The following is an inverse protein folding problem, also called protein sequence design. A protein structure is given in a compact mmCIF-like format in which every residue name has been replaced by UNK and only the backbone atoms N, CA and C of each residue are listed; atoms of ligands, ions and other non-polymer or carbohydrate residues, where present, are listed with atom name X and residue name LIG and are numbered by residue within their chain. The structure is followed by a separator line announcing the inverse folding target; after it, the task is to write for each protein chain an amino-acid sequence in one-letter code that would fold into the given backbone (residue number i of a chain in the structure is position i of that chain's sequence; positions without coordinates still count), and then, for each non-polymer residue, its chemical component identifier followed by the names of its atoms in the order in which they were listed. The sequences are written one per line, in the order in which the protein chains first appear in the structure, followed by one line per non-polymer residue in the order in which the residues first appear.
data_IF_781334005828
#
_entry.id   IF_781334005828
#
_cell.length_a   1.000
_cell.length_b   1.000
_cell.length_c   1.000
_cell.angle_alpha   90.00
_cell.angle_beta   90.00
_cell.angle_gamma   90.00
#
_symmetry.space_group_name_H-M   'P 1'
#
loop_
_entity.id
_entity.type
_entity.pdbx_description
1 polymer ?
#
# COMPACT_ATOMS: atom_id res chain seq x y z
N UNK A 1 -24.29 -9.10 -2.77
CA UNK A 1 -23.90 -9.05 -1.92
C UNK A 1 -22.55 -10.34 -1.76
N UNK A 2 -21.68 -9.89 -2.10
CA UNK A 2 -20.28 -11.18 -2.30
C UNK A 2 -20.09 -11.03 -0.21
N UNK A 3 -20.45 -12.28 -0.09
CA UNK A 3 -19.49 -13.09 1.08
C UNK A 3 -18.82 -13.09 1.43
N UNK A 4 -17.90 -12.52 1.97
CA UNK A 4 -16.45 -12.36 2.35
C UNK A 4 -15.96 -14.05 2.99
N UNK A 5 -14.60 -14.01 3.31
CA UNK A 5 -14.36 -15.39 3.21
C UNK A 5 -14.46 -16.01 4.78
N UNK A 6 -15.25 -16.93 4.74
CA UNK A 6 -15.77 -17.67 6.32
C UNK A 6 -14.48 -17.60 7.38
N UNK A 7 -14.60 -16.94 8.41
CA UNK A 7 -13.95 -16.71 9.28
C UNK A 7 -13.20 -15.31 9.50
N UNK A 8 -13.54 -14.50 8.63
CA UNK A 8 -12.93 -12.97 8.84
C UNK A 8 -12.96 -12.30 10.24
N UNK A 9 -14.19 -13.10 11.37
CA UNK A 9 -14.22 -11.91 12.68
C UNK A 9 -13.96 -13.16 13.16
N UNK A 10 -13.22 -14.48 12.85
CA UNK A 10 -12.71 -15.43 14.40
C UNK A 10 -11.54 -15.69 14.01
N UNK A 11 -10.32 -15.21 13.48
CA UNK A 11 -9.02 -15.11 13.70
C UNK A 11 -8.65 -14.24 14.79
N UNK A 12 -8.04 -14.87 16.12
CA UNK A 12 -7.20 -14.08 16.72
C UNK A 12 -6.10 -13.00 15.91
N UNK A 13 -6.21 -12.17 16.57
CA UNK A 13 -5.40 -11.23 15.86
C UNK A 13 -4.04 -11.00 16.87
N UNK A 14 -3.24 -11.64 16.56
CA UNK A 14 -1.83 -11.46 16.93
C UNK A 14 -1.39 -10.16 17.29
N UNK A 15 -1.46 -10.22 18.63
CA UNK A 15 -1.43 -8.69 20.06
C UNK A 15 -0.29 -7.84 19.85
N UNK A 16 0.74 -8.89 19.20
CA UNK A 16 1.66 -7.44 19.37
C UNK A 16 1.86 -6.52 17.99
N UNK A 17 1.13 -6.88 17.24
CA UNK A 17 1.00 -6.28 15.88
C UNK A 17 0.21 -4.99 15.97
N UNK A 18 0.36 -4.08 15.91
CA UNK A 18 -0.34 -2.65 15.64
C UNK A 18 -0.84 -2.53 14.27
N UNK A 19 -0.49 -3.42 13.18
CA UNK A 19 -0.89 -3.07 11.41
C UNK A 19 -0.18 -4.45 10.94
N UNK A 20 -0.93 -5.02 10.08
CA UNK A 20 -0.53 -6.22 9.09
C UNK A 20 -0.54 -5.32 7.91
N UNK A 21 0.61 -5.40 7.09
CA UNK A 21 0.71 -5.20 5.91
C UNK A 21 1.08 -6.43 4.62
N UNK A 22 0.00 -6.48 4.13
CA UNK A 22 -0.31 -7.89 3.03
C UNK A 22 0.43 -7.48 1.90
N UNK A 23 1.40 -8.84 1.35
CA UNK A 23 2.28 -8.72 0.28
C UNK A 23 0.72 -8.25 -1.08
N UNK A 24 1.30 -7.39 -1.84
CA UNK A 24 0.24 -7.47 -3.11
C UNK A 24 0.58 -7.67 -4.51
N UNK A 25 0.14 -7.49 -5.29
CA UNK A 25 0.33 -7.58 -6.96
C UNK A 25 -0.73 -6.78 -7.39
N UNK A 26 -0.39 -6.14 -8.67
CA UNK A 26 -1.73 -5.47 -9.75
C UNK A 26 -2.08 -6.66 -10.67
N UNK A 27 -3.13 -6.68 -10.74
CA UNK A 27 -3.31 -7.37 -12.32
C UNK A 27 -3.17 -7.23 -13.43
N UNK A 28 -2.84 -7.55 -14.53
CA UNK A 28 -2.62 -7.25 -15.75
C UNK A 28 -4.02 -7.23 -17.13
N UNK A 29 -4.91 -7.73 -15.82
CA UNK A 29 -6.05 -8.15 -16.71
C UNK A 29 -6.62 -6.63 -17.05
N UNK A 30 -6.98 -5.87 -18.94
CA UNK A 30 -7.42 -5.56 -18.85
C UNK A 30 -6.40 -4.30 -20.16
N UNK A 31 -6.42 -3.32 -19.63
CA UNK A 31 -5.40 -2.26 -21.23
C UNK A 31 -3.44 -2.64 -20.87
N UNK A 32 -3.00 -3.49 -21.68
CA UNK A 32 -1.58 -3.69 -21.38
C UNK A 32 -1.19 -2.48 -20.98
N UNK A 33 -1.36 -0.78 -21.70
CA UNK A 33 -0.39 0.25 -21.47
C UNK A 33 -0.63 0.47 -19.98
N UNK A 34 -2.07 0.54 -19.55
CA UNK A 34 -2.39 0.69 -18.00
C UNK A 34 -1.85 -0.43 -17.37
N UNK A 35 -1.88 -1.67 -17.41
CA UNK A 35 -0.76 -2.89 -16.60
C UNK A 35 0.55 -2.29 -17.04
N UNK A 36 1.28 -2.24 -17.92
CA UNK A 36 2.54 -1.61 -17.83
C UNK A 36 3.26 -0.46 -17.46
N UNK A 37 2.29 0.78 -16.78
CA UNK A 37 2.61 1.68 -16.34
C UNK A 37 2.11 1.71 -14.79
N UNK A 38 0.99 0.34 -14.25
CA UNK A 38 0.78 -0.07 -12.82
C UNK A 38 2.28 -0.79 -12.46
N UNK A 39 2.86 -1.58 -13.69
CA UNK A 39 3.84 -2.33 -12.52
C UNK A 39 5.31 -1.51 -12.52
N UNK A 40 5.24 -0.61 -13.46
CA UNK A 40 6.34 0.52 -13.36
C UNK A 40 5.91 0.94 -11.66
N UNK A 41 4.64 1.29 -11.28
CA UNK A 41 4.69 2.32 -10.26
C UNK A 41 4.90 1.48 -9.32
N UNK A 42 4.77 -0.20 -9.37
CA UNK A 42 4.60 -1.00 -8.22
C UNK A 42 6.18 -1.64 -8.01
N UNK A 43 7.30 -1.62 -8.78
CA UNK A 43 8.45 -1.24 -8.83
C UNK A 43 9.00 -0.16 -8.17
N UNK A 44 8.51 0.92 -8.59
CA UNK A 44 8.73 1.50 -7.21
C UNK A 44 8.52 1.90 -5.71
N UNK A 45 7.45 1.28 -6.07
CA UNK A 45 7.44 1.18 -4.48
C UNK A 45 7.94 0.16 -3.60
N UNK A 46 8.49 -1.21 -4.25
CA UNK A 46 9.07 -2.29 -3.80
C UNK A 46 10.31 -1.70 -3.68
N UNK A 47 11.04 -0.99 -4.45
CA UNK A 47 12.34 -0.15 -4.50
C UNK A 47 12.32 0.53 -3.27
N UNK A 48 11.55 1.37 -3.37
CA UNK A 48 11.08 2.42 -1.84
C UNK A 48 11.53 1.52 -0.55
N UNK A 49 10.74 0.92 -0.52
CA UNK A 49 10.46 -0.19 0.70
C UNK A 49 12.01 -1.55 0.87
N UNK A 50 12.41 -1.50 -0.02
CA UNK A 50 13.48 -2.35 -0.21
C UNK A 50 15.18 -1.66 0.61
N UNK A 51 15.07 0.20 -0.26
CA UNK A 51 16.07 0.98 0.93
C UNK A 51 15.49 1.00 1.75
N UNK A 52 14.60 1.11 2.72
CA UNK A 52 13.87 1.58 4.18
C UNK A 52 14.40 0.25 4.78
N UNK A 53 14.44 -1.01 4.35
CA UNK A 53 14.42 -2.32 4.90
C UNK A 53 16.13 -2.33 5.00
N UNK A 54 16.86 -2.14 3.83
CA UNK A 54 18.57 -2.00 3.90
C UNK A 54 19.67 -1.09 4.59
N UNK A 55 18.66 0.20 5.44
CA UNK A 55 18.98 1.01 5.95
C UNK A 55 18.26 0.67 7.73
N UNK A 56 17.77 -0.56 7.47
CA UNK A 56 16.95 -1.26 9.30
C UNK A 56 15.89 0.19 9.35
N UNK A 57 15.05 0.63 8.87
CA UNK A 57 13.83 2.00 9.38
C UNK A 57 13.00 0.81 9.70
N UNK A 58 12.38 1.47 10.84
CA UNK A 58 11.30 1.19 11.52
C UNK A 58 10.39 1.23 10.35
N UNK A 59 10.06 2.33 9.34
CA UNK A 59 8.66 2.47 8.86
C UNK A 59 9.00 1.57 7.33
N UNK A 60 9.85 0.57 7.04
CA UNK A 60 10.25 -0.20 6.08
C UNK A 60 8.85 -1.02 6.04
N UNK A 61 7.87 -0.28 5.45
CA UNK A 61 6.39 -1.27 5.33
C UNK A 61 5.77 -0.67 4.05
N UNK A 62 4.85 -0.88 3.07
CA UNK A 62 3.91 -0.60 2.41
C UNK A 62 2.84 -0.18 2.45
N UNK A 63 2.49 1.52 2.79
CA UNK A 63 1.75 2.60 2.69
C UNK A 63 0.49 2.03 1.18
N UNK A 64 -0.08 1.35 1.59
CA UNK A 64 -0.63 0.80 0.28
C UNK A 64 -2.17 1.05 0.58
N UNK A 65 -3.30 1.27 1.12
CA UNK A 65 -4.00 1.40 2.10
C UNK A 65 -4.92 0.14 1.96
N UNK A 66 -5.36 -0.46 0.09
CA UNK A 66 -5.65 -1.36 0.01
C UNK A 66 -5.16 -3.33 0.49
N UNK A 67 -4.00 -3.11 1.29
CA UNK A 67 -3.35 -3.63 1.49
C UNK A 67 -2.98 -4.05 2.61
N UNK A 68 -3.60 -3.19 3.37
CA UNK A 68 -3.02 -3.15 5.03
C UNK A 68 -4.36 -3.65 5.82
N UNK A 69 -4.25 -4.50 7.32
CA UNK A 69 -5.07 -4.50 7.93
C UNK A 69 -4.86 -4.22 9.14
N UNK A 70 -5.55 -3.80 10.15
CA UNK A 70 -5.09 -2.77 11.65
C UNK A 70 -5.71 -3.33 12.65
N UNK A 71 -5.02 -3.48 13.97
CA UNK A 71 -5.41 -3.79 16.03
C UNK A 71 -6.87 -2.82 15.44
N UNK A 72 -7.87 -3.31 16.00
CA UNK A 72 -8.88 -2.31 16.30
C UNK A 72 -8.92 -1.09 17.25
N UNK A 73 -8.16 -1.93 18.49
CA UNK A 73 -7.75 -1.51 19.67
C UNK A 73 -6.06 0.19 19.17
N UNK A 74 -5.43 -0.51 18.63
CA UNK A 74 -4.24 0.46 18.00
C UNK A 74 -4.64 1.59 17.13
N UNK A 75 -5.65 0.90 16.82
CA UNK A 75 -6.31 2.06 15.49
C UNK A 75 -6.91 3.27 16.28
N UNK A 76 -8.02 2.72 17.36
CA UNK A 76 -8.51 3.86 18.35
C UNK A 76 -7.49 4.76 19.37
N UNK A 77 -6.39 3.92 19.72
CA UNK A 77 -5.42 4.58 20.55
C UNK A 77 -4.24 5.78 19.55
N UNK A 78 -4.57 5.61 18.66
CA UNK A 78 -3.78 6.70 17.47
C UNK A 78 -4.95 7.46 16.98
N UNK A 79 -6.21 7.34 17.67
CA UNK A 79 -7.16 8.12 16.58
C UNK A 79 -7.82 8.34 15.61
N UNK A 80 -7.74 6.81 14.71
CA UNK A 80 -7.70 6.87 13.46
C UNK A 80 -7.28 7.11 12.23
N UNK A 81 -7.96 7.63 10.75
CA UNK A 81 -7.35 7.67 10.19
C UNK A 81 -7.35 9.58 10.08
N UNK A 82 -5.74 10.26 9.50
CA UNK A 82 -5.88 11.43 9.33
C UNK A 82 -6.70 12.13 8.32
N UNK A 83 -7.48 13.17 8.40
CA UNK A 83 -8.35 13.72 7.09
C UNK A 83 -6.90 14.29 6.58
N UNK A 84 -6.71 13.63 5.25
CA UNK A 84 -6.47 14.18 4.19
C UNK A 84 -6.65 13.36 2.88
N UNK A 85 -5.84 14.30 2.12
CA UNK A 85 -6.79 14.31 0.44
C UNK A 85 -5.94 12.99 -0.33
N UNK A 86 -5.11 12.30 0.27
CA UNK A 86 -4.34 11.46 -0.15
C UNK A 86 -2.80 10.84 0.84
N UNK A 87 -2.76 9.60 0.85
CA UNK A 87 -1.36 9.47 1.66
C UNK A 87 -2.06 8.94 3.25
N UNK A 88 -3.11 8.72 3.59
CA UNK A 88 -3.54 8.75 4.80
C UNK A 88 -3.21 7.16 5.55
N UNK A 89 -3.22 6.34 4.05
CA UNK A 89 -2.15 5.22 4.72
C UNK A 89 -1.12 5.29 5.53
N UNK A 90 -0.37 6.08 4.93
CA UNK A 90 1.04 6.12 4.80
C UNK A 90 1.16 7.05 6.57
N UNK A 91 0.30 8.18 6.34
CA UNK A 91 0.24 8.55 8.05
C UNK A 91 0.09 7.97 9.31
N UNK A 92 -1.04 6.99 8.52
CA UNK A 92 -1.86 6.06 9.84
C UNK A 92 -1.01 4.86 10.35
N UNK A 93 -0.02 4.06 9.24
CA UNK A 93 0.69 3.26 9.28
C UNK A 93 1.53 3.85 10.21
N UNK A 94 2.22 5.50 9.97
CA UNK A 94 3.28 6.02 10.39
C UNK A 94 3.05 6.03 12.28
N UNK A 95 1.55 6.47 12.31
CA UNK A 95 1.28 6.55 13.99
C UNK A 95 0.92 5.23 14.15
N UNK A 96 0.45 4.02 13.82
CA UNK A 96 0.40 2.70 14.57
C UNK A 96 1.79 2.20 14.98
N UNK A 97 2.77 2.55 13.96
CA UNK A 97 4.20 2.02 14.17
C UNK A 97 5.06 2.57 15.37
N UNK A 98 4.45 3.72 15.97
CA UNK A 98 4.66 4.49 17.69
C UNK A 98 3.92 3.70 18.51
N UNK A 99 2.76 2.81 18.16
CA UNK A 99 2.04 1.85 19.62
C UNK A 99 2.44 0.82 19.74
N UNK A 100 2.82 0.06 18.79
CA UNK A 100 3.25 -1.28 18.59
C UNK A 100 4.16 -1.43 16.95
N UNK A 101 4.43 -2.70 16.61
CA UNK A 101 5.20 -3.34 15.24
C UNK A 101 4.33 -3.65 14.37
N UNK A 102 5.19 -2.63 13.39
CA UNK A 102 3.63 -3.06 12.06
C UNK A 102 4.90 -4.09 11.21
N UNK A 103 4.06 -5.68 10.94
CA UNK A 103 4.15 -7.10 10.39
C UNK A 103 4.08 -6.84 8.82
N UNK A 104 5.14 -7.28 8.03
CA UNK A 104 4.45 -7.46 6.85
C UNK A 104 4.60 -8.92 6.64
N UNK A 105 3.41 -9.62 5.93
CA UNK A 105 3.23 -10.97 5.93
C UNK A 105 3.98 -11.26 4.85
N UNK A 106 4.25 -12.81 4.64
CA UNK A 106 4.88 -13.35 3.74
C UNK A 106 4.17 -14.01 2.82
N UNK A 107 3.31 -14.70 3.10
CA UNK A 107 2.45 -16.01 2.25
C UNK A 107 0.99 -15.76 1.99
N UNK A 108 0.42 -14.75 2.21
CA UNK A 108 -1.27 -14.34 1.97
C UNK A 108 -1.07 -12.76 1.27
N UNK A 109 -0.88 -12.87 0.18
CA UNK A 109 -1.30 -11.55 -0.83
C UNK A 109 -2.57 -10.68 -0.85
N UNK A 110 -2.83 -10.13 -1.99
CA UNK A 110 -4.02 -9.46 -2.00
C UNK A 110 -3.47 -9.06 -3.64
N UNK A 111 -4.49 -9.15 -4.55
CA UNK A 111 -4.46 -8.50 -6.23
C UNK A 111 -5.47 -7.37 -6.11
N UNK A 112 -4.93 -6.53 -6.69
CA UNK A 112 -5.23 -5.05 -6.72
C UNK A 112 -5.73 -4.95 -7.97
N UNK A 113 -6.86 -4.57 -8.43
CA UNK A 113 -7.25 -3.85 -9.91
C UNK A 113 -6.43 -2.51 -10.90
N UNK A 114 -5.64 -2.77 -12.03
CA UNK A 114 -5.14 -2.03 -12.47
C UNK A 114 -5.89 -0.97 -13.45
N UNK A 115 -5.96 0.87 -12.91
CA UNK A 115 -6.69 1.37 -12.92
C UNK A 115 -6.10 2.96 -13.06
N UNK A 116 -6.39 4.03 -14.10
CA UNK A 116 -6.34 5.08 -14.13
C UNK A 116 -7.65 5.16 -13.12
N UNK A 117 -7.09 6.65 -12.37
CA UNK A 117 -8.30 7.30 -11.51
C UNK A 117 -7.22 8.90 -10.88
N UNK A 118 -8.41 10.15 -10.78
CA UNK A 118 -7.50 11.08 -10.43
C UNK A 118 -8.88 11.42 -9.64
N UNK A 119 -9.25 10.27 -8.84
CA UNK A 119 -10.06 10.38 -7.14
C UNK A 119 -9.18 11.05 -6.18
N UNK A 120 -7.79 10.60 -6.37
CA UNK A 120 -6.92 11.47 -5.16
C UNK A 120 -5.97 12.58 -5.86
N UNK A 121 -4.96 13.49 -5.60
CA UNK A 121 -4.02 14.07 -6.00
C UNK A 121 -2.85 13.39 -5.89
N UNK A 122 -2.52 12.40 -5.61
CA UNK A 122 -1.59 11.12 -5.53
C UNK A 122 -1.55 9.89 -5.50
N UNK A 123 -0.66 9.07 -5.59
CA UNK A 123 -1.57 7.33 -5.47
C UNK A 123 -1.27 6.58 -6.71
N UNK A 124 -1.67 5.70 -6.07
CA UNK A 124 -1.60 4.52 -7.61
C UNK A 124 -2.34 5.31 -9.00
N UNK A 125 -3.78 5.46 -9.07
CA UNK A 125 -4.59 6.10 -10.03
C UNK A 125 -3.61 7.43 -10.94
N UNK A 126 -3.25 8.40 -9.98
CA UNK A 126 -2.20 9.43 -10.57
C UNK A 126 -0.72 9.40 -11.34
N UNK A 127 -0.48 8.14 -10.42
CA UNK A 127 1.03 7.86 -10.86
C UNK A 127 0.77 7.20 -12.29
N UNK A 128 -0.17 6.17 -12.95
CA UNK A 128 -0.15 5.59 -13.51
C UNK A 128 -0.76 6.48 -14.87
N UNK A 129 -1.37 7.60 -15.15
CA UNK A 129 -1.97 8.37 -15.46
C UNK A 129 -0.49 9.67 -16.23
N UNK A 130 0.15 9.24 -15.34
CA UNK A 130 1.14 10.39 -15.34
C UNK A 130 2.49 9.45 -16.01
N UNK A 131 2.45 7.88 -15.80
CA UNK A 131 3.17 7.17 -16.11
C UNK A 131 3.02 7.41 -18.20
N UNK A 132 1.36 7.07 -18.20
CA UNK A 132 0.93 6.54 -19.49
C UNK A 132 1.47 7.54 -20.97
N UNK A 133 1.24 9.23 -19.96
CA UNK A 133 1.46 10.67 -20.35
C UNK A 133 3.02 10.62 -20.55
N UNK A 134 3.76 9.70 -19.99
CA UNK A 134 5.54 10.01 -20.39
C UNK A 134 5.72 8.91 -21.43
N UNK A 135 6.20 9.52 -22.62
CA UNK A 135 6.73 8.69 -23.64
C UNK A 135 7.93 8.19 -23.29
N UNK A 136 8.79 8.67 -22.29
CA UNK A 136 9.84 7.75 -21.70
C UNK A 136 9.53 7.75 -20.63
N UNK A 137 8.75 6.30 -19.39
CA UNK A 137 8.58 6.37 -18.56
C UNK A 137 9.79 6.70 -17.36
N UNK A 138 11.14 5.94 -17.88
CA UNK A 138 12.18 5.59 -17.17
C UNK A 138 12.92 6.87 -17.45
N UNK A 139 12.74 7.59 -17.81
CA UNK A 139 13.42 9.09 -18.24
C UNK A 139 13.44 10.19 -17.31
N UNK A 140 12.18 10.46 -16.31
CA UNK A 140 12.08 11.17 -15.02
C UNK A 140 12.47 10.79 -14.11
N UNK A 141 13.54 10.38 -13.66
CA UNK A 141 14.78 9.76 -12.34
C UNK A 141 15.05 11.42 -11.80
N UNK A 142 13.78 12.21 -11.76
CA UNK A 142 14.08 12.56 -10.18
C UNK A 142 13.87 11.55 -8.92
N UNK A 143 14.99 10.94 -8.94
CA UNK A 143 15.09 9.88 -7.57
C UNK A 143 16.14 11.31 -6.63
N UNK A 144 15.38 11.88 -5.84
CA UNK A 144 15.88 12.44 -4.52
C UNK A 144 14.32 13.28 -4.01
#
# INVERSE_FOLDING_TARGET
MQSGPSGFFHSDWPAQYSAICLPFTHDAAGNPEVAAATLIYELKLHHYVLHLQRIGSPYAFYALGSSCVFNSASYAAVRGVPLRSAGEDFYLLNKLAKVGPVHTARDRGVTLESRCSGRTPFGTGPAVSELLACRAPFRRADFL
#
